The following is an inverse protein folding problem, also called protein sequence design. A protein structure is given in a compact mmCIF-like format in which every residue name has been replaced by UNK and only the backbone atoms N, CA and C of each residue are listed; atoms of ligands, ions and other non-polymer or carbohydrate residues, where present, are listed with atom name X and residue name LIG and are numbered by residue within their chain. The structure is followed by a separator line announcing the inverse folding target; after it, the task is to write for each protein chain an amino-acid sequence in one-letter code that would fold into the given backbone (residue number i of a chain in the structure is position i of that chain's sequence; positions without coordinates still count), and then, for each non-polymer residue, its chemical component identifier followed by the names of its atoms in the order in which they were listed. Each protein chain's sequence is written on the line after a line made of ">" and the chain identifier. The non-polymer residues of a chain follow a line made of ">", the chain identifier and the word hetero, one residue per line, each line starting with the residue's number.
data_IF_430571625734
#
_entry.id   IF_430571625734
#
_cell.length_a   1.000
_cell.length_b   1.000
_cell.length_c   1.000
_cell.angle_alpha   90.00
_cell.angle_beta   90.00
_cell.angle_gamma   90.00
#
_symmetry.space_group_name_H-M   'P 1'
#
loop_
_entity.id
_entity.type
_entity.pdbx_description
1 polymer ?
#
# COMPACT_ATOMS: atom_id res chain seq x y z
N UNK A 1 22.72 2.63 26.68
CA UNK A 1 23.63 3.86 26.39
C UNK A 1 23.57 4.08 24.92
N UNK A 2 23.10 5.03 24.74
CA UNK A 2 22.78 5.76 23.32
C UNK A 2 23.53 6.20 22.88
N UNK A 3 23.97 5.82 20.99
CA UNK A 3 25.13 6.44 20.08
C UNK A 3 24.88 7.91 20.00
N UNK A 4 26.21 8.48 20.48
CA UNK A 4 26.82 9.70 20.29
C UNK A 4 26.82 10.60 19.47
N UNK A 5 26.02 11.84 19.10
CA UNK A 5 26.21 12.79 17.45
C UNK A 5 27.75 12.87 17.23
N UNK A 6 28.27 12.32 17.94
CA UNK A 6 29.74 12.48 17.84
C UNK A 6 30.40 11.26 16.88
N UNK A 7 29.47 9.90 17.11
CA UNK A 7 30.32 8.85 16.47
C UNK A 7 29.84 8.81 14.61
N UNK A 8 28.90 9.92 14.57
CA UNK A 8 28.73 10.08 12.85
C UNK A 8 29.22 11.19 12.44
N UNK A 9 30.49 11.46 12.69
CA UNK A 9 31.47 12.27 11.99
C UNK A 9 31.70 11.09 10.29
N UNK A 10 31.43 10.83 9.93
CA UNK A 10 31.68 10.23 8.54
C UNK A 10 31.83 10.64 7.66
N UNK A 11 32.64 10.71 6.86
CA UNK A 11 32.88 11.77 5.46
C UNK A 11 31.71 10.89 4.23
N UNK A 12 31.10 12.15 3.90
CA UNK A 12 30.04 12.37 2.60
C UNK A 12 29.90 11.23 1.97
N UNK A 13 31.08 10.64 1.63
CA UNK A 13 31.19 9.19 0.76
C UNK A 13 30.98 7.72 1.96
N UNK A 14 31.34 7.69 2.57
CA UNK A 14 30.65 6.86 4.00
C UNK A 14 29.46 6.90 4.32
N UNK A 15 28.58 8.05 3.82
CA UNK A 15 27.19 7.78 4.09
C UNK A 15 26.05 7.37 3.20
N UNK A 16 26.74 7.42 2.12
CA UNK A 16 25.72 6.72 1.21
C UNK A 16 26.33 5.18 1.08
N UNK A 17 27.49 4.37 1.62
CA UNK A 17 27.95 3.06 1.47
C UNK A 17 26.80 2.74 2.89
N UNK A 18 26.48 3.41 3.97
CA UNK A 18 26.32 3.43 5.20
C UNK A 18 24.90 2.79 5.02
N UNK A 19 24.30 3.70 4.49
CA UNK A 19 22.82 3.52 3.99
C UNK A 19 22.35 2.09 3.49
N UNK A 20 23.49 1.47 3.04
CA UNK A 20 23.63 0.11 1.48
C UNK A 20 24.23 -1.08 2.61
N UNK A 21 25.53 -0.80 3.65
CA UNK A 21 25.91 -1.24 3.94
C UNK A 21 25.52 -2.11 5.37
N UNK A 22 24.43 -2.01 5.70
CA UNK A 22 23.39 -1.71 6.79
C UNK A 22 22.89 -3.61 6.11
N UNK A 23 22.47 -4.04 5.27
CA UNK A 23 21.93 -5.69 5.61
C UNK A 23 22.55 -6.94 5.63
N UNK A 24 23.69 -6.44 5.06
CA UNK A 24 25.09 -7.69 4.96
C UNK A 24 25.14 -7.80 7.20
N UNK A 25 25.68 -6.58 7.26
CA UNK A 25 25.76 -6.23 8.99
C UNK A 25 24.35 -6.55 9.77
N UNK A 26 23.47 -6.19 9.83
CA UNK A 26 22.05 -6.41 9.95
C UNK A 26 21.72 -7.91 10.06
N UNK A 27 22.22 -8.85 9.06
CA UNK A 27 21.38 -10.08 9.29
C UNK A 27 22.48 -10.72 10.40
N UNK A 28 23.61 -10.31 10.89
CA UNK A 28 24.67 -11.37 12.11
C UNK A 28 24.30 -10.33 13.36
N UNK A 29 23.27 -9.29 13.06
CA UNK A 29 23.25 -8.23 14.94
C UNK A 29 21.64 -7.84 14.59
N UNK A 30 20.95 -9.15 14.67
CA UNK A 30 19.75 -8.70 14.64
C UNK A 30 18.90 -8.73 16.18
N UNK A 31 18.72 -7.83 16.62
CA UNK A 31 18.45 -7.70 18.76
C UNK A 31 16.95 -8.36 19.03
N UNK A 32 16.49 -9.03 17.58
CA UNK A 32 14.98 -9.56 17.94
C UNK A 32 15.11 -10.50 16.83
N UNK A 33 14.43 -11.88 17.46
CA UNK A 33 13.66 -12.93 15.93
C UNK A 33 13.55 -12.30 14.72
N UNK A 34 12.94 -12.38 14.04
CA UNK A 34 12.53 -11.87 12.62
C UNK A 34 10.97 -12.47 12.91
N UNK A 35 9.86 -11.31 12.80
CA UNK A 35 8.43 -12.31 12.83
C UNK A 35 8.09 -13.18 12.03
N UNK A 36 7.92 -14.36 12.14
CA UNK A 36 7.91 -15.20 11.40
C UNK A 36 5.82 -15.90 11.67
N UNK A 37 5.48 -15.76 10.64
CA UNK A 37 3.84 -16.23 10.18
C UNK A 37 3.99 -17.80 9.95
N UNK A 38 3.18 -18.42 10.44
CA UNK A 38 2.78 -19.85 10.48
C UNK A 38 1.71 -19.93 8.75
N UNK A 39 2.24 -20.93 8.33
CA UNK A 39 1.40 -20.90 7.06
C UNK A 39 0.19 -21.98 7.63
N UNK A 40 -0.31 -22.35 8.45
CA UNK A 40 -1.69 -22.74 8.70
C UNK A 40 -2.77 -21.79 8.19
N UNK A 41 -3.96 -22.10 7.38
CA UNK A 41 -5.01 -21.79 6.67
C UNK A 41 -4.55 -20.89 5.80
N UNK A 42 -2.90 -20.89 4.82
CA UNK A 42 -2.80 -20.55 3.85
C UNK A 42 -2.22 -21.56 2.91
N UNK A 43 -2.27 -20.80 1.67
CA UNK A 43 -1.64 -21.38 0.68
C UNK A 43 -0.65 -20.95 0.04
N UNK A 44 0.25 -21.39 0.16
CA UNK A 44 1.88 -20.48 -0.53
C UNK A 44 2.45 -21.18 -1.35
N UNK A 45 3.10 -20.80 -2.74
CA UNK A 45 3.48 -21.63 -3.73
C UNK A 45 4.58 -20.05 -4.30
N UNK A 46 5.14 -20.57 -5.06
CA UNK A 46 5.50 -20.22 -6.22
C UNK A 46 5.65 -19.87 -7.54
N UNK A 47 4.69 -19.06 -8.32
CA UNK A 47 3.92 -19.09 -8.99
C UNK A 47 4.85 -18.54 -10.61
N UNK A 48 4.51 -18.25 -11.65
CA UNK A 48 5.07 -17.98 -13.21
C UNK A 48 4.61 -16.71 -13.54
N UNK A 49 4.53 -15.85 -13.40
CA UNK A 49 4.04 -14.44 -13.93
C UNK A 49 4.68 -14.08 -15.50
N UNK A 50 4.13 -14.26 -16.62
CA UNK A 50 4.53 -14.53 -17.80
C UNK A 50 4.31 -13.05 -18.05
N UNK A 51 5.79 -12.07 -18.16
CA UNK A 51 5.92 -11.20 -18.93
C UNK A 51 6.17 -11.14 -20.17
N UNK A 52 6.30 -10.04 -20.73
CA UNK A 52 6.73 -9.81 -22.36
C UNK A 52 7.64 -10.81 -22.97
N UNK A 53 8.74 -10.89 -22.25
CA UNK A 53 10.06 -11.21 -22.69
C UNK A 53 10.81 -12.74 -21.91
N UNK A 54 9.62 -12.94 -20.99
CA UNK A 54 9.85 -14.15 -19.81
C UNK A 54 8.89 -14.32 -18.33
N UNK A 55 8.80 -15.73 -18.31
CA UNK A 55 8.24 -15.73 -17.18
C UNK A 55 9.09 -15.74 -16.16
N UNK A 56 8.18 -14.66 -15.11
CA UNK A 56 9.08 -13.48 -13.63
C UNK A 56 8.38 -14.69 -12.57
N UNK A 57 9.04 -15.49 -11.94
CA UNK A 57 9.07 -16.71 -10.71
C UNK A 57 8.04 -15.31 -9.67
N UNK A 58 7.36 -15.44 -9.06
CA UNK A 58 6.53 -14.83 -7.68
C UNK A 58 6.46 -15.69 -7.06
N UNK A 59 6.27 -15.15 -5.55
CA UNK A 59 5.83 -15.89 -4.15
C UNK A 59 4.43 -15.33 -4.54
N UNK A 60 3.38 -16.07 -3.90
CA UNK A 60 2.42 -15.76 -3.67
C UNK A 60 1.59 -16.36 -2.76
N UNK A 61 0.93 -16.21 -1.98
CA UNK A 61 0.20 -16.37 -0.54
C UNK A 61 -1.21 -16.06 -0.52
N UNK A 62 -1.81 -17.03 0.04
CA UNK A 62 -3.63 -16.50 -0.49
C UNK A 62 -4.09 -17.35 1.31
N UNK A 63 -5.54 -17.03 1.52
CA UNK A 63 -6.19 -18.33 2.38
C UNK A 63 -6.43 -19.53 1.74
N UNK A 64 -6.20 -20.37 2.46
CA UNK A 64 -6.50 -21.78 1.92
C UNK A 64 -8.12 -22.02 2.20
N UNK A 65 -8.58 -21.41 2.79
CA UNK A 65 -10.77 -21.65 2.38
C UNK A 65 -10.68 -20.67 1.30
N UNK A 66 -11.78 -21.03 0.46
CA UNK A 66 -12.15 -20.21 -0.29
C UNK A 66 -13.82 -19.75 0.35
N UNK A 67 -14.18 -20.19 1.26
CA UNK A 67 -15.10 -19.61 1.86
C UNK A 67 -15.49 -17.84 2.17
N UNK A 68 -14.48 -17.37 1.59
CA UNK A 68 -14.71 -15.92 1.68
C UNK A 68 -14.09 -15.59 -0.41
N UNK A 69 -13.97 -16.26 -0.72
CA UNK A 69 -13.33 -15.92 -2.03
C UNK A 69 -14.16 -15.03 -2.87
N UNK A 70 -14.39 -14.94 -4.17
CA UNK A 70 -12.85 -14.03 -4.17
C UNK A 70 -12.31 -12.62 -3.46
N UNK A 71 -10.77 -12.71 -3.39
CA UNK A 71 -10.32 -11.96 -2.72
C UNK A 71 -9.37 -10.59 -3.12
N UNK A 72 -9.58 -9.61 -2.21
CA UNK A 72 -8.76 -8.27 -3.18
C UNK A 72 -7.42 -9.16 -2.58
N UNK A 73 -6.45 -7.93 -3.95
CA UNK A 73 -4.67 -8.91 -3.87
C UNK A 73 -3.97 -7.31 -3.45
N UNK A 74 -2.87 -7.96 -3.36
CA UNK A 74 -1.84 -7.30 -2.59
C UNK A 74 -0.86 -7.50 -3.63
N UNK A 75 -0.08 -6.66 -4.61
CA UNK A 75 1.39 -6.84 -5.10
C UNK A 75 2.36 -6.55 -3.85
N UNK A 76 3.43 -7.11 -3.67
CA UNK A 76 4.21 -6.84 -2.85
C UNK A 76 5.52 -6.46 -3.59
N UNK A 77 5.92 -5.44 -3.54
CA UNK A 77 7.38 -5.19 -3.72
C UNK A 77 8.86 -5.20 -3.04
N UNK A 78 9.32 -6.07 -3.37
CA UNK A 78 10.60 -6.15 -2.26
C UNK A 78 11.98 -4.90 -2.18
N UNK A 79 12.78 -5.11 -1.15
CA UNK A 79 13.71 -3.97 -1.33
C UNK A 79 14.88 -4.22 -2.71
N UNK A 80 15.72 -3.81 -2.10
CA UNK A 80 16.67 -4.13 -3.32
C UNK A 80 17.37 -5.46 -2.65
N UNK A 81 16.91 -6.10 -2.23
CA UNK A 81 17.69 -7.52 -1.90
C UNK A 81 16.42 -9.51 -2.35
N UNK A 82 15.38 -8.25 -2.98
CA UNK A 82 14.88 -9.80 -3.66
C UNK A 82 13.67 -10.12 -3.20
N UNK A 83 13.07 -11.11 -3.27
CA UNK A 83 12.01 -12.08 -2.50
C UNK A 83 12.60 -13.06 -1.48
N UNK A 84 13.35 -12.34 -0.53
CA UNK A 84 14.03 -13.04 0.71
C UNK A 84 12.46 -13.30 2.12
N UNK A 85 13.19 -14.21 2.97
CA UNK A 85 12.08 -14.82 3.96
C UNK A 85 11.12 -13.19 4.35
N UNK A 86 11.93 -12.58 4.99
CA UNK A 86 10.59 -10.83 5.36
C UNK A 86 9.58 -10.80 4.16
N UNK A 87 9.91 -10.42 2.98
CA UNK A 87 8.88 -10.44 2.34
C UNK A 87 7.97 -11.32 1.86
N UNK A 88 8.29 -12.76 1.90
CA UNK A 88 7.25 -13.93 2.10
C UNK A 88 6.21 -13.90 3.36
N UNK A 89 7.12 -13.29 4.03
CA UNK A 89 6.51 -13.23 5.44
C UNK A 89 5.04 -12.19 5.53
N UNK A 90 5.77 -10.59 5.06
CA UNK A 90 5.13 -10.02 4.44
C UNK A 90 3.62 -10.40 3.83
N UNK A 91 3.89 -11.51 2.75
CA UNK A 91 2.83 -11.52 1.85
C UNK A 91 1.69 -12.69 2.71
N UNK A 92 2.19 -13.48 3.41
CA UNK A 92 1.85 -14.77 4.45
C UNK A 92 0.90 -13.84 5.59
N UNK A 93 1.59 -12.88 6.27
CA UNK A 93 0.41 -11.59 7.03
C UNK A 93 -0.48 -11.33 6.42
N UNK A 94 -0.35 -10.58 5.06
CA UNK A 94 -1.77 -9.75 4.06
C UNK A 94 -2.22 -11.55 4.25
N UNK A 95 -2.15 -12.46 3.43
CA UNK A 95 -3.04 -13.62 3.03
C UNK A 95 -3.95 -13.93 4.76
N UNK A 96 -3.28 -13.98 5.91
CA UNK A 96 -3.66 -14.22 7.02
C UNK A 96 -5.14 -13.02 7.13
N UNK A 97 -4.89 -12.30 6.63
CA UNK A 97 -5.61 -10.65 6.66
C UNK A 97 -6.95 -10.89 6.06
N UNK A 98 -6.66 -11.79 5.26
CA UNK A 98 -7.80 -12.32 3.95
C UNK A 98 -7.73 -11.88 2.47
N UNK A 99 -6.54 -11.40 2.14
CA UNK A 99 -5.57 -10.48 0.87
C UNK A 99 -4.81 -11.96 0.21
N UNK A 100 -5.28 -12.00 -1.44
CA UNK A 100 -4.24 -12.51 -2.38
C UNK A 100 -2.88 -11.61 -2.55
N UNK A 101 -1.84 -12.06 -1.58
CA UNK A 101 -0.52 -11.28 -1.86
C UNK A 101 0.32 -12.53 -2.66
N UNK A 102 1.37 -11.15 -3.80
CA UNK A 102 2.03 -11.73 -4.16
C UNK A 102 3.32 -10.84 -4.54
N UNK A 103 4.54 -11.56 -4.67
CA UNK A 103 5.63 -10.93 -4.54
C UNK A 103 6.48 -11.31 -5.93
N UNK A 104 6.61 -10.42 -6.91
CA UNK A 104 7.24 -11.14 -7.96
C UNK A 104 8.79 -10.88 -7.70
N UNK A 105 9.53 -11.68 -8.35
CA UNK A 105 11.20 -11.61 -8.39
C UNK A 105 11.60 -10.56 -9.32
N UNK A 106 11.28 -9.09 -9.53
CA UNK A 106 11.77 -8.31 -10.59
C UNK A 106 12.99 -8.66 -10.89
N UNK A 107 14.09 -8.52 -9.86
CA UNK A 107 15.78 -8.48 -10.76
C UNK A 107 16.08 -9.87 -11.60
N UNK A 108 15.13 -10.69 -11.19
CA UNK A 108 15.38 -11.94 -12.05
C UNK A 108 15.69 -12.19 -13.48
N UNK A 109 16.46 -11.04 -14.22
CA UNK A 109 16.98 -11.04 -15.51
C UNK A 109 18.16 -10.34 -15.19
N UNK A 110 18.85 -9.70 -14.13
CA UNK A 110 19.98 -9.58 -13.66
C UNK A 110 20.99 -10.22 -12.40
N UNK A 111 19.81 -11.21 -12.11
CA UNK A 111 20.16 -12.22 -10.70
C UNK A 111 19.53 -12.13 -9.48
N UNK A 112 19.39 -13.14 -8.65
CA UNK A 112 19.19 -12.84 -7.39
C UNK A 112 19.87 -12.07 -6.62
N UNK A 113 19.55 -11.23 -5.51
CA UNK A 113 19.98 -10.68 -4.78
C UNK A 113 20.33 -11.16 -3.28
N UNK A 114 18.73 -11.87 -3.33
CA UNK A 114 18.68 -12.63 -1.79
C UNK A 114 19.63 -13.79 -1.36
N UNK A 115 20.45 -14.25 -2.55
CA UNK A 115 21.12 -15.25 -1.31
C UNK A 115 22.90 -14.57 -0.87
N UNK A 116 22.65 -13.03 -2.03
CA UNK A 116 23.97 -12.63 -1.79
C UNK A 116 24.67 -11.31 -0.44
N UNK A 117 25.30 -11.16 0.21
CA UNK A 117 26.03 -10.66 0.75
C UNK A 117 26.75 -9.66 0.52
N UNK A 118 27.59 -9.20 -0.50
CA UNK A 118 27.82 -8.13 -0.69
C UNK A 118 27.05 -7.18 -1.40
N UNK A 119 27.12 -5.53 -0.91
CA UNK A 119 26.02 -4.93 -1.31
C UNK A 119 26.61 -3.98 -2.56
N UNK A 120 27.78 -4.45 -3.04
CA UNK A 120 28.29 -4.03 -4.92
C UNK A 120 28.09 -4.95 -5.48
N UNK A 121 27.59 -6.22 -5.15
CA UNK A 121 27.35 -7.52 -6.03
C UNK A 121 25.55 -7.01 -5.97
N UNK A 122 24.77 -6.58 -5.18
CA UNK A 122 23.44 -6.16 -4.66
C UNK A 122 23.41 -5.07 -5.61
N UNK A 123 23.65 -4.35 -5.47
CA UNK A 123 23.39 -2.86 -6.36
C UNK A 123 23.93 -3.07 -7.67
N UNK A 124 24.78 -3.75 -8.37
CA UNK A 124 24.97 -4.28 -9.87
C UNK A 124 23.85 -4.99 -10.40
N UNK A 125 23.02 -5.80 -9.61
CA UNK A 125 22.01 -6.26 -10.11
C UNK A 125 21.06 -5.26 -10.01
N UNK A 126 20.47 -4.76 -9.05
CA UNK A 126 19.59 -3.25 -9.22
C UNK A 126 19.69 -2.04 -10.25
N UNK A 127 20.76 -1.90 -10.30
CA UNK A 127 21.51 -0.80 -11.79
C UNK A 127 21.08 -1.64 -13.21
N UNK A 128 20.98 -2.73 -12.90
CA UNK A 128 20.99 -3.57 -14.55
C UNK A 128 19.43 -3.74 -14.77
N UNK A 129 18.33 -3.34 -13.87
CA UNK A 129 17.16 -3.34 -13.77
C UNK A 129 16.44 -2.02 -13.76
N UNK A 130 16.00 -1.73 -15.53
CA UNK A 130 15.48 -0.96 -15.67
C UNK A 130 14.07 -0.50 -15.06
N UNK A 131 13.68 0.75 -14.58
CA UNK A 131 12.19 1.17 -14.15
C UNK A 131 11.47 0.45 -15.50
N UNK A 132 11.54 0.59 -16.10
CA UNK A 132 10.37 0.57 -17.41
C UNK A 132 10.17 -1.03 -17.36
N UNK A 133 10.68 -1.94 -17.36
CA UNK A 133 11.02 -3.44 -17.23
C UNK A 133 10.32 -3.69 -16.19
N UNK A 134 10.71 -2.88 -14.69
CA UNK A 134 9.81 -3.58 -13.87
C UNK A 134 8.67 -3.24 -13.73
N UNK A 135 8.04 -2.07 -14.49
CA UNK A 135 6.70 -1.58 -14.77
C UNK A 135 5.84 -2.47 -15.86
N UNK A 136 6.81 -3.32 -16.61
CA UNK A 136 6.22 -4.17 -17.34
C UNK A 136 6.18 -5.31 -16.89
N UNK A 137 6.67 -5.54 -15.59
CA UNK A 137 6.06 -7.12 -14.63
C UNK A 137 5.28 -6.97 -13.84
N UNK A 138 4.93 -5.53 -13.39
CA UNK A 138 4.20 -5.22 -12.76
C UNK A 138 2.93 -5.20 -13.39
N UNK A 139 2.60 -4.69 -14.76
CA UNK A 139 1.40 -5.20 -15.62
C UNK A 139 1.27 -6.56 -15.94
N UNK A 140 2.17 -7.43 -15.79
CA UNK A 140 1.93 -8.75 -15.99
C UNK A 140 1.83 -9.42 -15.03
N UNK A 141 1.84 -8.73 -13.62
CA UNK A 141 1.69 -9.58 -12.38
C UNK A 141 -0.19 -8.88 -12.47
N UNK A 142 -0.76 -7.78 -12.34
CA UNK A 142 -2.02 -7.67 -12.55
C UNK A 142 -2.92 -8.28 -13.63
N UNK A 143 -2.51 -8.14 -14.58
CA UNK A 143 -2.94 -9.39 -15.64
C UNK A 143 -3.32 -10.38 -15.30
N UNK A 144 -1.76 -11.32 -14.48
CA UNK A 144 -2.01 -12.37 -14.08
C UNK A 144 -3.35 -12.58 -12.60
N UNK A 145 -3.21 -11.85 -11.63
CA UNK A 145 -3.99 -11.42 -10.86
C UNK A 145 -5.34 -11.81 -11.36
N UNK A 146 -5.86 -11.08 -12.20
CA UNK A 146 -6.68 -10.54 -12.64
C UNK A 146 -7.62 -12.22 -13.67
N UNK A 147 -6.42 -12.78 -13.82
CA UNK A 147 -7.18 -14.09 -14.47
C UNK A 147 -7.11 -15.33 -13.77
N UNK A 148 -7.33 -15.04 -12.24
CA UNK A 148 -7.73 -15.70 -11.49
C UNK A 148 -8.82 -15.96 -10.68
N UNK A 149 -9.53 -17.05 -10.79
CA UNK A 149 -10.89 -17.23 -10.13
C UNK A 149 -10.98 -16.84 -8.51
N UNK A 150 -9.95 -16.71 -7.68
CA UNK A 150 -10.07 -16.42 -6.45
C UNK A 150 -9.89 -14.61 -6.44
N UNK A 151 -9.23 -14.28 -7.52
CA UNK A 151 -9.00 -12.48 -7.26
C UNK A 151 -10.35 -11.64 -7.53
N UNK A 152 -10.22 -10.70 -6.72
CA UNK A 152 -11.22 -9.66 -6.86
C UNK A 152 -10.63 -8.57 -8.12
N UNK A 153 -10.45 -8.68 -9.18
CA UNK A 153 -9.80 -7.74 -10.09
C UNK A 153 -9.75 -6.59 -10.15
N UNK A 154 -10.95 -5.87 -9.48
CA UNK A 154 -11.01 -4.71 -9.48
C UNK A 154 -10.90 -4.08 -8.05
N UNK A 155 -10.61 -4.69 -7.37
CA UNK A 155 -9.60 -4.40 -5.77
C UNK A 155 -8.11 -5.12 -5.80
N UNK A 156 -7.69 -4.05 -6.72
CA UNK A 156 -5.90 -4.56 -6.33
C UNK A 156 -4.94 -3.16 -5.38
N UNK A 157 -3.94 -3.72 -4.66
CA UNK A 157 -3.50 -2.26 -4.34
C UNK A 157 -2.03 -2.67 -4.24
N UNK A 158 -1.01 -1.76 -3.87
CA UNK A 158 0.43 -2.52 -4.09
C UNK A 158 1.23 -1.86 -2.79
N UNK A 159 2.22 -2.65 -2.23
CA UNK A 159 2.95 -2.04 -0.98
C UNK A 159 4.39 -2.61 -1.50
N UNK A 160 5.42 -1.62 -0.95
CA UNK A 160 6.78 -1.67 -1.62
C UNK A 160 7.55 -1.42 -0.27
N UNK A 161 9.24 -1.53 -0.09
CA UNK A 161 9.15 -1.55 0.74
C UNK A 161 11.23 -0.47 0.31
N UNK A 162 11.69 -0.03 0.52
CA UNK A 162 12.70 0.91 0.03
C UNK A 162 12.82 0.95 -1.12
N UNK A 163 13.32 0.40 -2.10
CA UNK A 163 13.13 0.32 -3.36
C UNK A 163 12.01 0.30 -3.97
N UNK A 164 11.40 -0.79 -3.71
CA UNK A 164 9.96 -1.29 -3.86
C UNK A 164 8.90 -0.24 -3.43
N UNK A 165 9.30 0.63 -2.43
CA UNK A 165 8.60 1.92 -2.09
C UNK A 165 8.40 2.99 -3.05
N UNK A 166 9.50 3.49 -4.11
CA UNK A 166 9.50 4.31 -5.25
C UNK A 166 8.95 3.04 -6.40
N UNK A 167 8.79 1.92 -6.72
CA UNK A 167 7.82 1.36 -7.99
C UNK A 167 6.64 1.17 -7.33
N UNK A 168 6.20 0.87 -6.04
CA UNK A 168 4.64 1.59 -5.42
C UNK A 168 3.88 3.11 -6.03
N UNK A 169 5.30 4.18 -5.61
CA UNK A 169 4.53 5.17 -6.39
C UNK A 169 4.16 5.16 -7.85
N UNK A 170 5.26 4.67 -9.05
CA UNK A 170 5.57 4.83 -10.06
C UNK A 170 4.45 4.00 -10.49
N UNK A 171 3.91 2.39 -10.04
CA UNK A 171 2.82 1.94 -10.26
C UNK A 171 1.66 2.82 -10.25
N UNK A 172 1.39 3.22 -8.83
CA UNK A 172 0.01 4.31 -9.18
C UNK A 172 0.04 4.95 -9.76
N UNK A 173 1.52 5.59 -10.44
CA UNK A 173 1.11 6.82 -11.01
C UNK A 173 0.84 6.33 -12.76
N UNK A 174 1.15 5.19 -13.40
CA UNK A 174 1.11 3.94 -14.40
C UNK A 174 -0.27 3.08 -14.54
N UNK A 175 -0.93 2.85 -13.60
CA UNK A 175 -1.34 2.28 -14.04
C UNK A 175 -2.94 1.97 -12.75
N UNK A 176 -3.98 2.25 -13.78
CA UNK A 176 -5.86 2.93 -13.20
C UNK A 176 -5.95 1.87 -12.24
N UNK A 177 -5.69 0.21 -12.32
CA UNK A 177 -5.69 -1.16 -12.14
C UNK A 177 -5.73 -0.78 -10.10
N UNK A 178 -4.62 0.11 -9.36
CA UNK A 178 -4.82 -0.29 -8.47
C UNK A 178 -6.24 1.04 -7.51
N UNK A 179 -6.52 0.33 -6.92
CA UNK A 179 -7.03 0.85 -5.55
C UNK A 179 -6.57 2.02 -4.67
N UNK A 180 -5.19 1.22 -4.33
CA UNK A 180 -4.83 1.89 -3.60
C UNK A 180 -2.97 1.90 -3.41
N UNK A 181 -2.04 2.70 -2.80
CA UNK A 181 -0.76 2.16 -2.97
C UNK A 181 -0.30 2.50 -1.39
N UNK A 182 0.83 1.51 -0.98
CA UNK A 182 1.73 2.50 0.26
C UNK A 182 3.31 1.70 -0.38
N UNK A 183 3.58 2.34 0.33
CA UNK A 183 5.45 3.67 0.23
C UNK A 183 6.21 3.10 1.47
N UNK A 184 6.83 2.41 1.84
CA UNK A 184 7.78 2.21 3.05
C UNK A 184 9.25 2.97 2.73
N UNK A 185 9.34 3.95 3.02
CA UNK A 185 10.78 4.88 2.74
C UNK A 185 11.22 4.88 1.22
N UNK A 186 10.23 4.83 0.21
CA UNK A 186 11.03 5.18 -0.69
C UNK A 186 11.10 6.13 -1.20
N UNK A 187 12.53 5.97 -2.50
CA UNK A 187 12.71 7.46 -2.86
C UNK A 187 12.07 8.37 -3.75
N UNK A 188 11.75 9.30 -3.17
CA UNK A 188 10.45 10.17 -4.31
C UNK A 188 11.54 11.26 -5.19
N UNK A 189 12.29 11.38 -5.12
CA UNK A 189 13.31 11.95 -6.10
C UNK A 189 15.07 11.89 -6.81
N UNK A 190 15.18 12.56 -7.25
CA UNK A 190 16.28 11.78 -8.16
C UNK A 190 17.50 11.93 -7.10
N UNK A 191 18.29 11.43 -6.31
CA UNK A 191 19.58 11.94 -5.94
C UNK A 191 19.99 13.22 -5.94
N UNK A 192 20.57 14.05 -4.57
CA UNK A 192 21.06 15.19 -5.32
C UNK A 192 22.74 15.17 -5.17
N UNK A 193 23.18 14.31 -4.83
CA UNK A 193 24.68 13.68 -5.17
C UNK A 193 25.23 13.91 -6.60
N UNK A 194 26.16 13.98 -6.53
CA UNK A 194 26.81 13.89 -8.41
C UNK A 194 27.71 12.77 -8.99
N UNK A 195 27.32 12.22 -7.65
CA UNK A 195 28.28 10.67 -7.76
C UNK A 195 27.32 9.35 -7.83
N UNK A 196 25.76 10.14 -6.86
CA UNK A 196 25.23 8.38 -7.34
C UNK A 196 25.17 8.13 -8.81
N UNK A 197 25.14 6.81 -8.94
CA UNK A 197 25.51 6.06 -9.75
C UNK A 197 23.37 5.81 -10.10
N UNK A 198 22.75 5.89 -11.37
CA UNK A 198 21.51 6.05 -11.22
C UNK A 198 21.14 4.97 -12.79
N UNK A 199 20.43 4.27 -12.23
CA UNK A 199 20.33 3.12 -13.74
C UNK A 199 19.47 4.03 -14.50
N UNK A 200 20.44 3.49 -16.17
CA UNK A 200 19.78 4.45 -17.12
C UNK A 200 17.77 4.28 -17.22
N UNK A 201 17.69 5.61 -17.73
CA UNK A 201 16.51 5.64 -17.77
C UNK A 201 15.49 5.74 -16.56
N UNK A 202 16.16 6.22 -14.92
CA UNK A 202 15.41 5.95 -13.93
C UNK A 202 14.32 6.78 -13.86
N UNK A 203 13.72 6.67 -13.58
CA UNK A 203 11.63 7.42 -13.04
C UNK A 203 11.62 7.60 -11.53
N UNK A 204 10.91 8.87 -11.48
CA UNK A 204 11.03 9.38 -10.42
C UNK A 204 9.68 9.94 -9.62
N UNK A 205 9.00 9.64 -8.95
CA UNK A 205 7.51 10.02 -8.79
C UNK A 205 7.42 11.20 -8.49
N UNK A 206 8.24 12.04 -7.76
CA UNK A 206 8.02 13.34 -7.64
C UNK A 206 7.41 14.13 -9.62
N UNK A 207 8.36 13.73 -10.29
CA UNK A 207 7.98 13.58 -11.62
C UNK A 207 7.13 13.27 -12.43
N UNK A 208 6.25 12.37 -11.68
CA UNK A 208 5.27 11.80 -12.31
C UNK A 208 3.60 12.02 -11.50
N UNK A 209 3.98 12.41 -10.58
CA UNK A 209 2.76 13.11 -9.76
C UNK A 209 1.71 13.97 -10.56
N UNK A 210 1.97 14.34 -11.73
CA UNK A 210 0.78 14.90 -12.42
C UNK A 210 -0.42 13.39 -13.11
N UNK A 211 0.33 12.17 -13.23
CA UNK A 211 -0.30 10.84 -13.22
C UNK A 211 -0.49 10.09 -12.60
N UNK A 212 -0.62 10.21 -11.58
CA UNK A 212 -1.12 9.61 -9.97
C UNK A 212 -2.44 9.13 -10.23
N UNK A 213 -2.99 7.86 -10.53
CA UNK A 213 -4.03 7.09 -10.76
C UNK A 213 -4.97 6.98 -8.77
N UNK A 214 -4.05 6.28 -8.73
CA UNK A 214 -4.78 5.80 -7.19
C UNK A 214 -4.17 6.42 -5.76
N UNK A 215 -4.53 6.62 -5.30
CA UNK A 215 -4.18 7.33 -3.78
C UNK A 215 -2.34 6.79 -2.80
N UNK A 216 -1.86 7.12 -2.45
CA UNK A 216 -0.97 6.33 -2.08
C UNK A 216 -0.47 6.79 -0.17
N UNK A 217 -0.37 5.99 -0.09
CA UNK A 217 -0.03 6.22 1.89
C UNK A 217 1.66 6.17 1.32
N UNK A 218 2.39 7.64 2.26
CA UNK A 218 3.86 7.70 1.84
C UNK A 218 3.93 7.23 3.79
N UNK A 219 4.95 6.41 3.99
CA UNK A 219 5.82 6.00 5.33
C UNK A 219 7.08 5.90 5.48
N UNK A 220 7.19 7.38 6.38
CA UNK A 220 9.03 7.34 5.78
C UNK A 220 9.29 7.86 7.27
N UNK A 221 10.44 7.80 7.28
CA UNK A 221 11.34 7.76 9.00
C UNK A 221 12.28 9.24 9.05
N UNK A 222 12.31 10.11 9.45
CA UNK A 222 12.81 11.15 10.31
C UNK A 222 14.44 11.28 9.69
N UNK A 223 14.90 10.10 10.65
CA UNK A 223 16.17 9.86 10.46
C UNK A 223 16.79 9.56 9.02
N UNK A 224 15.83 9.79 7.96
CA UNK A 224 16.13 8.73 6.59
C UNK A 224 16.71 9.99 5.73
N UNK A 225 18.04 10.43 5.15
CA UNK A 225 18.39 11.32 4.37
C UNK A 225 17.18 11.42 3.00
N UNK A 226 16.65 10.45 2.45
CA UNK A 226 15.69 10.09 1.40
C UNK A 226 14.26 11.37 1.73
N UNK A 227 13.92 11.24 3.31
CA UNK A 227 12.84 11.88 3.28
C UNK A 227 13.48 14.07 3.34
N UNK A 228 14.31 14.14 2.85
CA UNK A 228 14.65 15.43 2.53
C UNK A 228 13.41 16.37 1.15
N UNK A 229 13.24 15.02 0.84
CA UNK A 229 12.63 15.58 -0.75
C UNK A 229 11.29 15.57 -0.26
N UNK A 230 10.65 14.98 0.90
CA UNK A 230 9.19 15.23 1.58
C UNK A 230 8.68 16.73 1.11
N UNK A 231 8.88 18.09 1.30
CA UNK A 231 8.12 18.62 1.41
C UNK A 231 8.22 19.34 -0.14
N UNK A 232 9.28 18.94 -1.37
CA UNK A 232 8.82 19.21 -2.71
C UNK A 232 7.51 17.94 -3.65
N UNK A 233 7.64 16.41 -2.77
CA UNK A 233 6.73 15.95 -2.93
C UNK A 233 5.76 16.86 -2.37
N UNK A 234 5.48 17.06 -1.53
CA UNK A 234 4.06 16.95 -1.12
C UNK A 234 2.96 18.51 -1.57
N UNK A 235 4.52 19.62 -2.30
CA UNK A 235 4.22 20.98 -2.88
C UNK A 235 3.37 20.29 -4.42
N UNK A 236 4.26 18.96 -5.00
CA UNK A 236 4.12 18.73 -6.25
C UNK A 236 2.27 17.63 -6.27
N UNK A 237 2.15 17.26 -5.23
CA UNK A 237 0.56 16.79 -4.99
C UNK A 237 -0.22 17.92 -4.86
N UNK A 238 0.03 18.48 -4.30
CA UNK A 238 -1.26 19.69 -3.87
C UNK A 238 -1.22 20.62 -5.52
N UNK A 239 -0.44 21.02 -5.85
CA UNK A 239 -0.35 21.85 -7.24
C UNK A 239 -1.12 20.72 -8.37
N UNK A 240 -0.79 19.44 -8.28
CA UNK A 240 -1.55 18.52 -8.63
C UNK A 240 -2.75 18.24 -8.72
N UNK A 241 -3.35 19.08 -7.28
CA UNK A 241 -4.60 17.96 -6.33
C UNK A 241 -5.00 16.91 -6.58
N UNK A 242 -3.74 15.78 -6.10
CA UNK A 242 -3.91 14.58 -5.89
C UNK A 242 -4.64 14.65 -4.62
N UNK A 243 -5.69 14.44 -4.07
CA UNK A 243 -6.51 14.43 -2.87
C UNK A 243 -6.81 12.79 -2.30
N UNK A 244 -6.47 12.28 -1.37
CA UNK A 244 -6.46 11.02 -0.73
C UNK A 244 -5.26 10.49 -0.86
N UNK A 245 -3.79 11.35 -1.07
CA UNK A 245 -3.03 10.58 -0.94
C UNK A 245 -2.33 11.42 0.19
N UNK A 246 -1.55 10.63 1.09
CA UNK A 246 -0.70 11.24 2.73
C UNK A 246 0.62 10.69 2.63
N UNK A 247 1.63 11.24 3.44
CA UNK A 247 2.58 11.16 3.70
C UNK A 247 3.02 11.57 5.04
N UNK A 248 3.17 10.29 6.25
CA UNK A 248 3.33 10.05 7.42
C UNK A 248 5.14 10.24 7.59
N UNK A 249 5.93 11.19 8.16
CA UNK A 249 7.03 10.71 8.96
C UNK A 249 6.98 10.66 10.06
N UNK A 250 7.78 9.21 10.72
CA UNK A 250 8.60 8.97 12.17
C UNK A 250 9.37 9.36 12.57
N UNK A 251 9.33 10.51 13.18
CA UNK A 251 10.19 11.65 13.13
C UNK A 251 11.88 10.77 14.13
N UNK A 252 11.64 9.87 14.89
CA UNK A 252 12.58 9.22 15.75
C UNK A 252 13.27 7.65 14.64
N UNK A 253 12.40 7.33 13.51
CA UNK A 253 12.90 6.36 12.71
C UNK A 253 13.51 6.52 12.19
N UNK A 254 14.56 4.92 11.60
CA UNK A 254 15.82 5.20 10.63
C UNK A 254 14.88 4.28 9.29
N UNK A 255 15.80 4.45 8.10
CA UNK A 255 15.31 3.90 6.63
C UNK A 255 15.13 1.95 7.47
N UNK A 256 14.23 1.48 6.88
CA UNK A 256 14.27 0.41 7.07
C UNK A 256 13.74 0.04 8.46
N UNK A 257 12.77 1.24 9.37
CA UNK A 257 12.01 0.88 10.32
C UNK A 257 10.76 -0.30 10.38
N UNK A 258 10.35 -0.50 9.60
CA UNK A 258 9.30 -1.68 9.17
C UNK A 258 9.88 -3.04 9.13
N UNK A 259 11.34 -3.15 9.07
CA UNK A 259 12.04 -4.36 8.45
C UNK A 259 12.70 -4.96 9.89
N UNK A 260 11.89 -6.05 10.35
CA UNK A 260 11.85 -6.70 11.74
C UNK A 260 13.41 -7.65 11.81
N UNK A 261 13.94 -7.92 10.68
CA UNK A 261 15.38 -8.48 10.29
C UNK A 261 16.70 -7.18 10.62
N UNK A 262 16.25 -6.14 10.68
CA UNK A 262 17.25 -5.03 10.65
C UNK A 262 17.44 -4.35 12.16
N UNK A 263 18.74 -3.81 12.52
CA UNK A 263 18.83 -2.94 13.72
C UNK A 263 17.83 -1.76 14.02
N UNK A 264 17.85 -1.61 12.48
CA UNK A 264 16.69 0.15 12.66
C UNK A 264 15.28 -0.20 12.75
N UNK A 265 14.46 -1.67 13.11
CA UNK A 265 13.19 -2.03 13.14
C UNK A 265 12.97 -1.08 14.41
N UNK A 266 11.91 -0.59 14.17
CA UNK A 266 10.97 0.11 15.16
C UNK A 266 9.49 -0.39 15.24
N UNK A 267 9.15 -1.06 16.23
CA UNK A 267 8.39 -1.95 16.52
C UNK A 267 6.59 -1.02 16.52
N UNK A 268 6.60 -0.31 17.08
CA UNK A 268 5.48 0.65 17.73
C UNK A 268 5.52 1.60 15.95
N UNK A 269 6.50 2.08 15.44
CA UNK A 269 6.15 3.00 14.29
C UNK A 269 5.75 1.99 13.37
N UNK A 270 6.37 0.39 13.15
CA UNK A 270 6.04 -0.55 11.59
C UNK A 270 4.64 -1.17 11.96
N UNK A 271 4.03 -1.01 13.66
CA UNK A 271 2.76 -1.32 14.08
C UNK A 271 1.95 -0.32 13.22
N UNK A 272 2.06 0.70 13.42
CA UNK A 272 0.78 2.15 13.12
C UNK A 272 0.97 2.25 11.75
N UNK A 273 2.39 2.13 10.97
CA UNK A 273 2.36 1.93 10.07
C UNK A 273 1.63 0.94 8.86
N UNK A 274 1.52 -0.39 9.48
CA UNK A 274 1.05 -1.42 8.80
C UNK A 274 -0.85 -1.34 9.27
N UNK A 275 -1.09 -0.77 10.52
CA UNK A 275 -2.54 -0.27 10.68
C UNK A 275 -2.81 0.86 9.98
N UNK A 276 -2.24 1.89 9.48
CA UNK A 276 -2.49 2.65 8.73
C UNK A 276 -2.33 2.70 7.07
N UNK A 277 -1.54 1.27 6.77
CA UNK A 277 -2.01 1.04 5.20
C UNK A 277 -2.81 0.15 4.97
N UNK A 278 -3.41 -0.82 5.98
CA UNK A 278 -4.59 -1.57 5.94
C UNK A 278 -5.70 -0.43 5.82
N UNK A 279 -5.94 0.55 6.74
CA UNK A 279 -6.83 0.91 7.11
C UNK A 279 -7.10 2.49 5.06
N UNK A 280 -5.89 2.68 5.08
CA UNK A 280 -5.93 2.84 3.28
C UNK A 280 -6.39 2.59 2.61
N UNK A 281 -5.74 1.20 2.28
CA UNK A 281 -6.60 -0.01 1.12
C UNK A 281 -8.16 -0.11 1.63
N UNK A 282 -8.28 -0.35 2.90
CA UNK A 282 -9.90 -0.16 3.18
C UNK A 282 -10.56 0.93 2.59
N UNK A 283 -10.23 2.16 2.60
CA UNK A 283 -11.10 3.10 2.82
C UNK A 283 -10.69 3.57 1.27
N UNK A 284 -10.21 2.99 0.30
CA UNK A 284 -9.82 2.93 -1.37
C UNK A 284 -10.76 2.07 -2.23
N UNK A 285 -10.74 0.90 -0.97
CA UNK A 285 -12.22 -0.07 -1.79
C UNK A 285 -11.50 -1.82 -2.03
N UNK A 286 -9.92 -1.79 -1.61
CA UNK A 286 -8.98 -2.93 -1.61
C UNK A 286 -9.02 -3.50 -0.06
N UNK A 287 -10.74 -3.88 0.04
CA UNK A 287 -10.78 -4.28 1.49
C UNK A 287 -11.08 -5.27 1.79
N UNK A 288 -10.45 -6.47 2.60
CA UNK A 288 -10.81 -7.68 2.89
C UNK A 288 -11.83 -8.10 3.98
N UNK A 289 -12.62 -9.28 3.70
CA UNK A 289 -13.24 -9.47 4.92
C UNK A 289 -12.70 -9.63 6.30
N UNK A 290 -11.72 -10.08 6.35
CA UNK A 290 -10.86 -10.04 7.88
C UNK A 290 -10.07 -8.79 8.36
N UNK A 291 -9.93 -7.96 7.32
CA UNK A 291 -9.34 -6.34 7.44
C UNK A 291 -10.27 -6.11 8.99
N UNK A 292 -9.15 -5.65 10.37
CA UNK A 292 -9.38 -5.09 11.17
C UNK A 292 -10.51 -3.79 10.76
N UNK A 293 -10.03 -3.27 9.94
CA UNK A 293 -10.76 -1.89 9.50
C UNK A 293 -12.01 -2.01 8.88
N UNK A 294 -12.45 -3.03 8.89
CA UNK A 294 -13.63 -3.54 8.29
C UNK A 294 -14.72 -3.56 9.64
N UNK A 295 -14.30 -4.03 10.44
CA UNK A 295 -15.23 -4.56 11.78
C UNK A 295 -15.70 -3.12 12.32
N UNK A 296 -14.77 -2.79 12.06
CA UNK A 296 -15.72 -1.10 13.15
C UNK A 296 -16.48 0.22 12.02
N UNK A 297 -16.63 -0.56 11.14
CA UNK A 297 -17.34 0.15 10.09
C UNK A 297 -19.09 -0.39 10.27
N UNK A 298 -19.02 -1.77 10.34
CA UNK A 298 -20.17 -2.45 10.95
C UNK A 298 -20.90 -2.03 12.05
N UNK A 299 -20.46 -1.49 12.68
CA UNK A 299 -21.01 -1.74 14.27
C UNK A 299 -21.83 -0.38 14.10
N UNK A 300 -22.12 0.78 13.65
CA UNK A 300 -22.51 1.89 13.77
C UNK A 300 -24.19 1.69 12.90
N UNK A 301 -24.53 0.54 11.98
CA UNK A 301 -25.96 0.45 11.33
C UNK A 301 -26.68 -0.25 12.08
N UNK A 302 -27.74 -0.35 13.07
CA UNK A 302 -28.78 -1.38 13.51
C UNK A 302 -29.37 -0.79 15.22
N UNK A 303 -29.38 0.60 15.19
CA UNK A 303 -29.94 1.09 16.71
C UNK A 303 -31.21 0.95 15.84
N UNK A 304 -32.23 -0.33 16.21
CA UNK A 304 -33.28 -0.08 15.95
C UNK A 304 -34.20 0.14 16.81
N UNK A 305 -34.55 1.51 16.92
CA UNK A 305 -35.47 1.58 18.52
C UNK A 305 -37.08 0.67 18.36
N UNK A 306 -36.69 -0.10 19.34
CA UNK A 306 -38.28 -1.18 19.63
C UNK A 306 -38.83 0.07 20.90
N UNK A 307 -39.76 0.92 19.87
CA UNK A 307 -41.26 1.17 20.95
C UNK A 307 -42.00 0.76 21.39
N UNK A 308 -41.70 0.09 22.82
CA UNK A 308 -42.87 -0.37 23.99
C UNK A 308 -43.57 -0.36 23.68
N UNK A 309 -44.89 -0.51 22.57
CA UNK A 309 -46.20 -0.34 22.95
C UNK A 309 -46.76 -0.84 24.46
N UNK A 310 -47.51 0.46 25.49
CA UNK A 310 -47.83 -0.13 26.57
C UNK A 310 -49.64 -0.12 26.75
N UNK A 311 -50.17 -0.94 25.98
CA UNK A 311 -51.88 -1.78 26.53
C UNK A 311 -51.96 -0.63 27.91
N UNK A 312 -53.15 0.07 27.50
CA UNK A 312 -54.04 0.41 28.95
C UNK A 312 -55.11 0.96 28.14
N UNK A 313 -56.42 0.37 28.39
CA UNK A 313 -57.82 0.78 28.10
C UNK A 313 -58.47 2.07 28.84
N UNK A 314 -59.22 2.48 28.11
CA UNK A 314 -60.82 2.43 28.76
C UNK A 314 -61.41 3.66 28.10
N UNK A 315 -62.69 3.10 27.46
CA UNK A 315 -64.00 3.79 27.04
C UNK A 315 -64.14 5.49 27.17
N UNK A 316 -64.67 6.10 26.22
CA UNK A 316 -65.83 6.62 26.20
C UNK A 316 -66.81 7.54 25.15
N UNK A 317 -67.66 7.27 24.54
CA UNK A 317 -68.65 7.81 23.95
C UNK A 317 -68.61 9.30 23.13
N UNK A 318 -68.94 8.81 21.96
CA UNK A 318 -69.17 9.55 20.83
C UNK A 318 -70.21 11.21 21.19
N UNK A 319 -70.98 11.83 20.32
CA UNK A 319 -71.06 12.13 19.14
C UNK A 319 -70.96 13.14 18.60
N UNK A 320 -71.37 13.05 16.31
CA UNK A 320 -71.99 14.22 15.59
C UNK A 320 -71.51 15.19 15.26
N UNK A 321 -70.95 15.86 14.49
CA UNK A 321 -71.58 16.78 13.56
C UNK A 321 -71.08 16.99 12.07
N UNK A 322 -70.98 17.13 11.22
CA UNK A 322 -71.49 17.45 9.69
C UNK A 322 -71.18 19.14 9.38
N UNK A 323 -70.51 18.90 8.10
CA UNK A 323 -70.34 20.21 7.30
C UNK A 323 -69.35 19.81 6.13
N UNK A 324 -69.68 19.77 4.90
CA UNK A 324 -69.82 19.88 4.05
C UNK A 324 -68.83 21.13 3.21
N UNK A 325 -68.81 20.78 2.04
CA UNK A 325 -68.41 22.02 1.18
C UNK A 325 -67.31 23.17 0.79
N UNK A 326 -66.57 23.06 -0.01
CA UNK A 326 -66.55 22.85 -1.75
C UNK A 326 -65.54 23.51 -2.55
N UNK A 327 -65.13 22.83 -3.40
CA UNK A 327 -64.42 23.65 -4.72
C UNK A 327 -64.92 24.56 -4.98
N UNK A 328 -64.15 25.33 -5.72
CA UNK A 328 -63.70 25.06 -7.48
C UNK A 328 -62.21 25.56 -8.05
N UNK A 329 -61.97 24.60 -8.53
CA UNK A 329 -61.16 25.28 -10.22
C UNK A 329 -61.71 26.07 -10.92
N UNK A 330 -61.17 26.75 -11.58
CA UNK A 330 -60.00 26.98 -12.48
C UNK A 330 -59.40 28.33 -13.38
N UNK A 331 -58.20 28.48 -13.72
CA UNK A 331 -57.75 28.78 -15.10
C UNK A 331 -56.70 28.92 -15.49
N UNK A 332 -55.95 28.48 -16.40
CA UNK A 332 -55.27 28.91 -17.77
C UNK A 332 -54.92 30.01 -18.45
N UNK A 333 -53.92 30.72 -18.89
CA UNK A 333 -53.73 31.21 -20.17
C UNK A 333 -51.93 31.58 -19.64
N UNK A 334 -51.53 30.67 -20.84
CA UNK A 334 -51.27 30.89 -22.55
C UNK A 334 -50.61 32.38 -22.68
N UNK A 335 -49.34 32.19 -23.78
CA UNK A 335 -48.94 33.24 -24.47
C UNK A 335 -47.65 34.38 -23.77
N UNK A 336 -46.50 34.32 -24.75
CA UNK A 336 -45.54 34.30 -25.56
C UNK A 336 -44.42 35.20 -25.79
N UNK A 337 -43.51 34.27 -26.82
CA UNK A 337 -42.96 34.55 -27.63
C UNK A 337 -41.96 35.91 -27.61
N UNK A 338 -40.84 35.82 -27.73
CA UNK A 338 -39.79 36.64 -28.44
C UNK A 338 -38.68 37.72 -28.24
N UNK A 339 -37.48 37.39 -28.50
CA UNK A 339 -36.44 38.22 -28.47
C UNK A 339 -35.25 37.20 -28.67
#
# INVERSE_FOLDING_TARGET
>A
EGSKPEDFNLSRRGLAGLLFAGYAAAAFSAKADPIHTDETGLVTEMVSVQAADRAVPAFLARPASNAHAPFPAVIVVSEVFGVHEYIRDICRRLAKLGYVAIAPAFFVRAGDPAPLTDMGAVMKIVQATPDAQVLGDVAATIAFLKAQDYVIGDRLAITGFCWGGKIAWLACESFPDFRAGASWYGRLAPPTEADAVQPPGALWPIQKVASLNAPVLGLYAGGDPISQSIPAMRDALDAAHKTGTEIIVYPDAQHGFHADYRPSYNEADAEDGWMRMLAHFALNGAVSHHDPANHSSRGRGHGKSRSRSRRGGSRHTGPRRSGRSTRPHPTRRRRGRKG
#
